data_IF_969816076861
#
_entry.id   IF_969816076861
#
_cell.length_a   1.000
_cell.length_b   1.000
_cell.length_c   1.000
_cell.angle_alpha   90.00
_cell.angle_beta   90.00
_cell.angle_gamma   90.00
#
_symmetry.space_group_name_H-M   'P 1'
#
loop_
_entity.id
_entity.type
_entity.pdbx_description
1 polymer ?
#
# COMPACT_ATOMS: atom_id res chain seq x y z
N UNK A 1 4.51 2.77 11.51
CA UNK A 1 3.64 2.49 12.12
C UNK A 1 2.76 1.03 11.50
N UNK A 2 2.84 -0.04 12.54
CA UNK A 2 2.84 -1.63 12.11
C UNK A 2 1.41 -1.63 11.63
N UNK A 3 0.76 -2.63 10.75
CA UNK A 3 -0.49 -3.07 10.14
C UNK A 3 -0.74 -4.00 10.86
N UNK A 4 -1.99 -3.53 12.08
CA UNK A 4 -2.54 -4.71 12.58
C UNK A 4 -4.07 -5.21 12.10
N UNK A 5 -3.61 -6.19 11.10
CA UNK A 5 -5.07 -6.79 10.06
C UNK A 5 -6.13 -7.76 11.25
N UNK A 6 -5.24 -8.00 12.43
CA UNK A 6 -6.88 -7.93 13.79
C UNK A 6 -7.64 -7.70 13.90
N UNK A 7 -7.61 -5.88 13.39
CA UNK A 7 -8.52 -4.96 13.96
C UNK A 7 -9.90 -5.26 12.78
N UNK A 8 -9.29 -5.55 11.18
CA UNK A 8 -9.95 -5.94 10.38
C UNK A 8 -11.43 -6.97 10.48
N UNK A 9 -11.01 -7.98 11.12
CA UNK A 9 -12.06 -8.97 11.59
C UNK A 9 -13.66 -8.56 12.89
N UNK A 10 -13.01 -7.28 13.19
CA UNK A 10 -14.17 -6.17 14.24
C UNK A 10 -14.37 -5.18 13.61
N UNK A 11 -14.59 -5.37 12.10
CA UNK A 11 -15.15 -3.77 11.38
C UNK A 11 -16.37 -4.51 10.42
N UNK A 12 -17.48 -4.00 10.86
CA UNK A 12 -18.96 -4.89 9.58
C UNK A 12 -18.62 -3.65 8.52
N UNK A 13 -19.94 -4.17 7.79
CA UNK A 13 -20.08 -3.34 6.45
C UNK A 13 -20.50 -2.02 6.56
N UNK A 14 -21.06 -1.51 7.74
CA UNK A 14 -21.41 0.27 8.52
C UNK A 14 -19.86 0.78 8.60
N UNK A 15 -18.74 -0.07 9.34
CA UNK A 15 -17.60 1.04 9.56
C UNK A 15 -17.15 1.25 8.34
N UNK A 16 -17.08 0.02 6.78
CA UNK A 16 -16.06 0.11 5.62
C UNK A 16 -16.62 1.60 4.62
N UNK A 17 -18.44 1.13 4.97
CA UNK A 17 -19.25 2.46 4.47
C UNK A 17 -18.89 3.96 4.68
N UNK A 18 -18.12 4.05 6.48
CA UNK A 18 -17.88 5.22 6.79
C UNK A 18 -16.50 5.68 6.34
N UNK A 19 -15.39 4.40 6.40
CA UNK A 19 -14.49 4.57 5.63
C UNK A 19 -14.03 4.82 3.88
N UNK A 20 -15.05 4.57 3.46
CA UNK A 20 -15.37 5.25 2.01
C UNK A 20 -15.78 6.60 1.87
N UNK A 21 -16.55 6.54 2.92
CA UNK A 21 -17.56 8.13 3.09
C UNK A 21 -16.25 9.52 3.29
N UNK A 22 -15.28 9.12 3.94
CA UNK A 22 -14.12 9.74 5.04
C UNK A 22 -13.28 9.71 3.31
N UNK A 23 -13.29 8.52 2.60
CA UNK A 23 -11.94 8.52 1.01
C UNK A 23 -12.87 9.53 0.10
N UNK A 24 -13.86 9.36 0.00
CA UNK A 24 -14.95 10.43 -1.02
C UNK A 24 -14.63 11.56 -0.74
N UNK A 25 -15.06 11.75 0.88
CA UNK A 25 -14.98 13.33 0.89
C UNK A 25 -13.76 14.10 0.90
N UNK A 26 -12.55 13.21 1.39
CA UNK A 26 -11.25 13.76 0.87
C UNK A 26 -10.46 14.35 -0.36
N UNK A 27 -11.72 13.65 -1.34
CA UNK A 27 -11.29 14.06 -2.73
C UNK A 27 -11.63 15.94 -3.11
N UNK A 28 -12.21 16.50 -1.74
CA UNK A 28 -12.37 17.81 -1.58
C UNK A 28 -12.07 18.57 -0.57
N UNK A 29 -11.91 17.83 0.32
CA UNK A 29 -11.29 18.45 1.83
C UNK A 29 -9.87 17.68 2.27
N UNK A 30 -9.50 18.12 3.23
CA UNK A 30 -8.05 17.71 3.31
C UNK A 30 -8.72 16.99 4.99
N UNK A 31 -9.71 17.57 5.52
CA UNK A 31 -10.55 16.80 6.60
C UNK A 31 -11.92 17.02 6.66
N UNK A 32 -12.68 16.05 6.44
CA UNK A 32 -13.82 15.78 5.85
C UNK A 32 -15.32 15.59 7.31
N UNK A 33 -15.85 17.25 7.08
CA UNK A 33 -17.00 17.34 8.30
C UNK A 33 -17.81 15.88 8.37
N UNK A 34 -18.21 16.01 9.81
CA UNK A 34 -19.14 15.11 10.71
C UNK A 34 -20.25 14.78 9.71
N UNK A 35 -20.72 16.07 9.20
CA UNK A 35 -21.85 15.96 8.83
C UNK A 35 -21.69 15.86 7.05
N UNK A 36 -20.97 15.78 6.56
CA UNK A 36 -20.78 15.33 4.86
C UNK A 36 -20.53 13.96 5.11
N UNK A 37 -19.13 13.24 5.96
CA UNK A 37 -19.29 11.98 6.03
C UNK A 37 -20.75 10.99 6.52
N UNK A 38 -21.43 11.91 7.57
CA UNK A 38 -23.06 10.82 7.76
C UNK A 38 -23.90 10.96 6.21
N UNK A 39 -23.61 12.18 5.09
CA UNK A 39 -24.42 12.50 4.54
C UNK A 39 -24.02 11.55 3.30
N UNK A 40 -22.53 11.34 3.10
CA UNK A 40 -22.37 10.08 1.72
C UNK A 40 -22.58 8.80 2.34
N UNK A 41 -22.27 8.69 3.77
CA UNK A 41 -22.45 7.21 3.97
C UNK A 41 -24.23 6.91 4.51
N UNK A 42 -25.04 7.59 4.18
CA UNK A 42 -26.06 7.35 3.65
C UNK A 42 -26.69 5.96 5.18
N UNK A 43 -26.19 6.43 6.26
CA UNK A 43 -26.87 5.36 7.19
C UNK A 43 -27.90 5.40 7.80
N UNK A 44 -28.92 4.36 8.02
CA UNK A 44 -30.23 4.50 8.61
C UNK A 44 -30.85 5.03 9.89
N UNK A 45 -29.60 4.91 10.58
CA UNK A 45 -29.26 4.87 12.38
C UNK A 45 -27.80 5.89 12.23
N UNK A 46 -28.43 7.06 13.21
CA UNK A 46 -27.35 8.19 13.84
C UNK A 46 -25.99 7.51 14.20
N UNK A 47 -25.63 5.88 13.92
CA UNK A 47 -25.06 5.39 14.50
C UNK A 47 -22.62 6.15 14.20
N UNK A 48 -23.31 6.96 12.85
CA UNK A 48 -22.24 7.47 12.42
C UNK A 48 -21.07 7.86 13.74
N UNK A 49 -21.40 8.80 14.33
CA UNK A 49 -20.28 9.08 15.84
C UNK A 49 -20.15 7.82 16.28
N UNK A 50 -20.89 6.63 16.54
CA UNK A 50 -19.76 5.50 17.19
C UNK A 50 -19.08 4.91 16.34
N UNK A 51 -19.03 4.62 14.89
CA UNK A 51 -18.21 3.89 13.87
C UNK A 51 -16.91 5.00 14.40
N UNK A 52 -17.44 6.40 14.22
CA UNK A 52 -16.09 7.23 13.73
C UNK A 52 -15.05 6.93 15.20
N UNK A 53 -15.62 7.25 16.35
CA UNK A 53 -15.01 6.59 17.57
C UNK A 53 -13.91 5.52 17.60
N UNK A 54 -14.88 4.56 16.71
CA UNK A 54 -14.37 3.15 16.93
C UNK A 54 -13.13 3.28 15.99
N UNK A 55 -13.33 3.56 14.59
CA UNK A 55 -12.28 3.84 13.45
C UNK A 55 -11.09 4.40 14.07
N UNK A 56 -11.49 5.79 14.79
CA UNK A 56 -10.44 6.55 15.37
C UNK A 56 -9.84 5.93 16.89
N UNK A 57 -10.14 5.55 17.57
CA UNK A 57 -9.63 4.29 18.39
C UNK A 57 -8.74 3.32 17.70
N UNK A 58 -8.92 2.41 16.63
CA UNK A 58 -8.44 1.82 15.70
C UNK A 58 -7.08 2.18 15.02
N UNK A 59 -6.98 3.59 14.89
CA UNK A 59 -5.82 4.55 14.15
C UNK A 59 -6.23 4.44 12.33
N UNK A 60 -7.35 4.52 11.78
CA UNK A 60 -7.73 3.95 10.48
C UNK A 60 -8.67 5.45 10.33
N UNK A 61 -8.90 6.16 10.66
CA UNK A 61 -8.94 7.83 10.79
C UNK A 61 -8.38 8.55 11.76
N UNK A 62 -8.19 9.90 11.70
CA UNK A 62 -7.36 10.83 12.34
C UNK A 62 -8.22 12.16 13.01
N UNK A 63 -8.55 13.04 13.57
CA UNK A 63 -8.95 13.93 13.80
C UNK A 63 -7.82 14.96 14.25
N UNK A 64 -7.76 16.09 13.32
CA UNK A 64 -6.64 17.21 13.31
C UNK A 64 -6.45 17.90 14.74
N UNK A 65 -7.28 17.67 15.67
CA UNK A 65 -7.47 18.46 16.98
C UNK A 65 -8.00 19.98 16.74
N UNK A 66 -8.60 20.65 15.78
CA UNK A 66 -9.30 21.62 15.51
C UNK A 66 -10.82 21.93 16.44
N UNK A 67 -11.45 23.18 16.10
CA UNK A 67 -12.31 23.05 16.33
C UNK A 67 -13.44 22.74 15.81
N UNK A 68 -12.91 21.91 14.40
CA UNK A 68 -13.65 21.38 13.58
C UNK A 68 -13.87 19.97 13.58
N UNK A 69 -15.43 19.31 14.25
CA UNK A 69 -15.75 17.63 14.27
C UNK A 69 -15.24 17.25 12.92
N UNK A 70 -14.25 17.08 12.51
CA UNK A 70 -13.71 16.64 11.25
C UNK A 70 -12.65 15.17 11.09
N UNK A 71 -12.95 14.40 9.98
CA UNK A 71 -11.83 13.12 10.01
C UNK A 71 -11.30 13.38 8.59
N UNK A 72 -10.11 12.74 9.03
CA UNK A 72 -9.36 12.13 7.57
C UNK A 72 -8.67 10.95 7.56
N UNK A 73 -8.73 10.30 6.59
CA UNK A 73 -7.64 8.51 6.38
C UNK A 73 -6.52 8.73 7.31
N UNK A 74 -5.97 7.72 7.24
CA UNK A 74 -4.74 8.10 8.00
C UNK A 74 -4.49 6.24 7.13
N UNK A 75 -2.95 6.17 6.76
CA UNK A 75 -2.49 5.24 6.06
C UNK A 75 -2.90 3.61 6.25
N UNK A 76 -3.11 3.96 7.50
CA UNK A 76 -3.92 2.03 7.81
C UNK A 76 -5.10 1.93 7.45
N UNK A 77 -6.19 3.29 6.96
CA UNK A 77 -7.45 3.52 7.10
C UNK A 77 -7.55 2.90 5.36
N UNK A 78 -6.17 3.68 4.65
CA UNK A 78 -6.72 3.29 3.30
C UNK A 78 -6.13 1.81 3.06
N UNK A 79 -5.17 1.22 3.29
CA UNK A 79 -4.91 0.03 3.61
C UNK A 79 -5.68 -1.22 4.21
N UNK A 80 -6.47 -0.31 4.82
CA UNK A 80 -8.02 -1.43 5.13
C UNK A 80 -9.04 -1.36 3.96
N UNK A 81 -9.55 -0.29 3.39
CA UNK A 81 -10.26 -0.25 1.97
C UNK A 81 -9.91 -0.97 1.21
N UNK A 82 -8.24 -0.88 0.89
CA UNK A 82 -7.61 -1.60 -0.01
C UNK A 82 -7.71 -3.00 -0.19
N UNK A 83 -7.31 -3.82 1.35
CA UNK A 83 -7.60 -5.22 1.95
C UNK A 83 -9.29 -5.36 1.67
N UNK A 84 -10.08 -4.85 1.74
CA UNK A 84 -11.42 -5.07 1.60
C UNK A 84 -11.63 -5.26 0.30
N UNK A 85 -11.05 -4.86 -0.79
CA UNK A 85 -11.56 -4.62 -1.77
C UNK A 85 -11.22 -5.95 -2.75
N UNK A 86 -9.49 -5.92 -2.12
CA UNK A 86 -8.89 -7.48 -2.63
C UNK A 86 -9.84 -8.88 -2.17
N UNK A 87 -10.11 -8.75 -0.67
CA UNK A 87 -10.59 -10.23 -0.32
C UNK A 87 -12.26 -9.80 -1.45
N UNK A 88 -12.91 -9.18 -1.58
CA UNK A 88 -13.83 -9.34 -1.99
C UNK A 88 -13.96 -9.28 -3.51
N UNK A 89 -13.04 -9.08 -4.05
CA UNK A 89 -13.02 -10.05 -5.23
C UNK A 89 -12.32 -10.62 -5.65
N UNK A 90 -12.09 -11.64 -4.45
CA UNK A 90 -11.04 -13.25 -4.57
C UNK A 90 -9.96 -13.40 -4.47
N UNK A 91 -8.86 -11.91 -4.82
CA UNK A 91 -8.11 -11.84 -4.98
C UNK A 91 -6.85 -12.45 -3.73
N UNK A 92 -7.29 -12.22 -2.44
CA UNK A 92 -6.96 -12.94 -1.25
C UNK A 92 -7.96 -13.42 -0.13
N UNK A 93 -8.19 -14.34 0.30
CA UNK A 93 -8.99 -15.03 1.70
C UNK A 93 -8.58 -14.17 2.76
N UNK A 94 -6.96 -13.85 2.98
CA UNK A 94 -6.33 -13.31 4.41
C UNK A 94 -5.04 -13.26 4.76
N UNK A 95 -4.75 -11.67 5.19
CA UNK A 95 -3.40 -11.14 5.64
C UNK A 95 -3.17 -11.93 6.31
N UNK A 96 -1.66 -12.99 5.90
CA UNK A 96 -0.79 -13.19 7.36
C UNK A 96 0.85 -12.68 7.44
N UNK A 97 1.20 -12.91 8.04
CA UNK A 97 2.65 -12.29 8.63
C UNK A 97 3.40 -11.17 7.73
N UNK A 98 3.82 -9.86 8.42
CA UNK A 98 4.63 -9.52 8.20
C UNK A 98 6.30 -10.15 7.20
N UNK A 99 6.66 -9.99 6.13
CA UNK A 99 7.36 -10.71 5.62
C UNK A 99 8.93 -9.90 5.39
N UNK A 100 8.41 -8.62 5.04
CA UNK A 100 9.64 -7.79 4.88
C UNK A 100 8.58 -6.46 5.52
N UNK A 101 9.82 -5.35 5.65
CA UNK A 101 10.03 -4.11 6.38
C UNK A 101 10.41 -3.56 5.22
N UNK A 102 10.55 -2.68 4.10
CA UNK A 102 11.21 -1.81 3.03
C UNK A 102 10.57 -0.45 3.50
N UNK A 103 12.09 -0.14 3.38
CA UNK A 103 11.73 1.64 2.92
C UNK A 103 10.38 2.18 2.64
N UNK A 104 10.06 2.00 1.75
CA UNK A 104 9.00 2.61 0.68
C UNK A 104 7.68 1.45 0.90
N UNK A 105 8.23 0.25 1.21
CA UNK A 105 6.79 -0.64 1.78
C UNK A 105 6.76 -1.36 2.48
N UNK A 106 5.82 -2.03 2.98
CA UNK A 106 5.88 -3.24 4.22
C UNK A 106 4.52 -4.04 3.21
N UNK A 107 5.44 -5.41 3.72
CA UNK A 107 5.22 -6.81 2.29
C UNK A 107 4.82 -8.02 3.72
N UNK A 108 3.72 -8.18 3.19
CA UNK A 108 3.06 -9.12 4.26
C UNK A 108 2.72 -10.28 3.04
N UNK A 109 2.70 -11.35 3.90
CA UNK A 109 2.15 -12.44 3.44
C UNK A 109 0.51 -12.84 3.02
N UNK A 110 0.19 -12.87 2.53
CA UNK A 110 -1.56 -13.26 2.22
C UNK A 110 -1.60 -14.66 1.02
N UNK A 111 -2.81 -15.17 1.49
CA UNK A 111 -3.35 -16.51 1.50
C UNK A 111 -4.39 -16.00 0.15
N UNK A 112 -4.41 -16.60 -0.89
CA UNK A 112 -5.48 -16.41 -1.67
C UNK A 112 -6.90 -17.25 -1.52
N UNK A 113 -8.00 -17.68 -1.92
CA UNK A 113 -8.90 -18.69 -1.76
C UNK A 113 -8.52 -20.23 -2.04
N UNK A 114 -7.50 -20.09 -2.75
CA UNK A 114 -7.38 -21.79 -3.54
C UNK A 114 -6.24 -22.43 -2.54
N UNK A 115 -5.40 -21.30 -1.72
CA UNK A 115 -4.78 -21.92 -0.72
C UNK A 115 -3.27 -21.43 -0.90
N UNK A 116 -3.23 -20.92 -2.27
CA UNK A 116 -1.87 -20.12 -2.68
C UNK A 116 -1.84 -18.87 -2.20
N UNK A 117 -0.03 -18.81 -1.55
CA UNK A 117 0.39 -17.72 -0.84
C UNK A 117 0.84 -16.67 -2.06
N UNK A 118 0.80 -15.63 -1.39
CA UNK A 118 0.92 -14.40 -2.61
C UNK A 118 1.52 -13.44 -1.72
N UNK A 119 2.85 -12.24 -1.89
CA UNK A 119 2.71 -11.62 -1.29
C UNK A 119 1.97 -10.14 -1.61
N UNK A 120 1.70 -9.11 -0.89
CA UNK A 120 1.36 -8.47 -0.68
C UNK A 120 2.33 -6.96 -0.39
N UNK A 121 2.55 -6.28 -1.23
CA UNK A 121 3.65 -5.23 -1.22
C UNK A 121 2.70 -3.46 -0.86
N UNK A 122 2.80 -3.04 0.15
CA UNK A 122 1.83 -2.14 0.42
C UNK A 122 3.17 -0.60 0.30
N UNK A 123 2.62 0.20 -0.43
CA UNK A 123 3.22 1.37 -0.56
C UNK A 123 3.47 2.36 0.49
N UNK A 124 4.66 2.60 0.95
CA UNK A 124 4.71 3.86 1.99
C UNK A 124 5.70 4.76 1.57
N UNK A 125 5.40 6.39 1.03
CA UNK A 125 6.32 7.30 0.63
C UNK A 125 6.79 8.07 1.97
N UNK A 126 7.89 8.20 1.97
CA UNK A 126 8.80 9.00 2.77
C UNK A 126 9.53 8.83 3.66
N UNK A 127 10.38 7.51 3.69
CA UNK A 127 11.61 6.98 5.08
C UNK A 127 13.19 6.94 3.87
N UNK A 128 13.87 6.50 4.49
CA UNK A 128 15.44 6.27 4.05
C UNK A 128 16.09 5.40 5.01
N UNK A 129 16.54 4.23 4.19
CA UNK A 129 17.37 3.65 4.42
C UNK A 129 17.57 2.42 3.70
N UNK A 130 19.25 2.21 3.59
CA UNK A 130 19.60 1.00 3.07
C UNK A 130 20.65 0.05 3.76
N UNK A 131 20.83 -1.01 3.42
CA UNK A 131 21.77 -2.32 3.72
C UNK A 131 22.18 -3.22 2.84
N UNK A 132 23.76 -3.35 2.38
CA UNK A 132 24.48 -3.79 1.40
C UNK A 132 24.31 -5.49 1.34
N UNK A 133 24.22 -6.33 -0.16
CA UNK A 133 24.54 -7.81 0.38
C UNK A 133 24.91 -8.11 -0.94
N UNK A 134 25.99 -9.23 -1.08
CA UNK A 134 27.23 -9.29 -1.77
C UNK A 134 26.21 -9.81 -3.24
N UNK A 135 28.07 -9.67 -4.19
CA UNK A 135 28.06 -10.60 -5.49
C UNK A 135 27.81 -12.23 -5.87
N UNK A 136 26.69 -12.67 -6.56
CA UNK A 136 26.82 -13.71 -7.40
C UNK A 136 25.69 -13.50 -8.20
N UNK A 137 25.16 -12.34 -8.68
CA UNK A 137 23.92 -12.06 -10.05
C UNK A 137 24.22 -11.52 -11.13
N UNK A 138 25.07 -11.03 -11.29
CA UNK A 138 25.80 -9.98 -12.03
C UNK A 138 25.19 -10.04 -13.12
N UNK A 139 25.01 -11.33 -14.23
CA UNK A 139 24.98 -11.36 -15.21
C UNK A 139 23.87 -11.39 -15.44
N UNK A 140 22.86 -12.40 -15.07
CA UNK A 140 21.30 -12.37 -14.95
C UNK A 140 20.81 -10.57 -14.93
N UNK A 141 21.29 -9.77 -14.02
CA UNK A 141 21.12 -8.48 -13.82
C UNK A 141 21.22 -7.47 -14.71
N UNK A 142 22.56 -8.05 -15.44
CA UNK A 142 22.84 -7.09 -16.92
C UNK A 142 21.91 -7.55 -17.72
N UNK A 143 21.89 -8.66 -17.92
CA UNK A 143 20.71 -9.39 -19.11
C UNK A 143 19.26 -8.54 -19.08
N UNK A 144 18.86 -8.61 -17.61
CA UNK A 144 17.09 -7.64 -17.11
C UNK A 144 17.32 -6.21 -18.02
N UNK A 145 18.45 -5.56 -17.33
CA UNK A 145 18.57 -3.88 -18.07
C UNK A 145 18.38 -3.93 -18.82
N UNK A 146 19.48 -4.67 -19.99
CA UNK A 146 19.69 -4.70 -21.49
C UNK A 146 18.36 -5.03 -22.03
N UNK A 147 17.76 -5.75 -21.30
CA UNK A 147 15.80 -6.23 -22.12
C UNK A 147 15.07 -4.78 -21.82
N UNK A 148 15.04 -4.51 -20.56
CA UNK A 148 14.56 -3.08 -19.95
C UNK A 148 14.78 -1.70 -21.20
N UNK A 149 16.13 -1.71 -21.49
CA UNK A 149 16.31 -0.28 -22.30
C UNK A 149 16.00 -1.09 -23.98
N UNK A 150 16.00 -2.05 -24.21
CA UNK A 150 15.58 -2.59 -25.60
C UNK A 150 14.25 -2.10 -25.79
N UNK A 151 13.42 -2.37 -24.44
CA UNK A 151 11.80 -1.95 -24.27
C UNK A 151 11.84 -0.46 -23.97
N UNK A 152 12.60 0.53 -24.31
CA UNK A 152 12.67 1.88 -23.87
C UNK A 152 12.28 1.85 -22.38
N UNK A 153 12.94 1.32 -21.19
CA UNK A 153 12.27 2.07 -20.25
C UNK A 153 13.72 1.62 -19.55
N UNK A 154 14.10 2.37 -18.37
CA UNK A 154 15.36 2.28 -17.61
C UNK A 154 14.47 2.68 -16.11
N UNK A 155 15.24 1.31 -15.42
CA UNK A 155 14.85 1.18 -13.81
C UNK A 155 15.92 2.06 -13.14
N UNK A 156 15.24 3.19 -12.32
CA UNK A 156 16.15 4.72 -11.47
C UNK A 156 16.42 4.24 -10.37
N UNK A 157 15.77 2.76 -9.89
CA UNK A 157 16.32 2.58 -8.56
C UNK A 157 16.87 0.63 -8.55
N UNK A 158 17.58 0.96 -9.49
CA UNK A 158 18.18 -0.71 -9.74
C UNK A 158 19.02 -0.95 -8.69
N UNK A 159 19.00 -1.98 -7.45
CA UNK A 159 19.74 -2.02 -6.62
C UNK A 159 19.26 -3.61 -6.23
N UNK A 160 20.13 -4.06 -4.97
CA UNK A 160 19.92 -4.78 -4.50
C UNK A 160 19.08 -5.42 -3.63
N UNK A 161 18.21 -4.60 -3.08
CA UNK A 161 16.48 -4.68 -2.53
C UNK A 161 15.17 -4.87 -3.42
N UNK A 162 15.77 -4.37 -5.09
CA UNK A 162 14.93 -4.32 -6.17
C UNK A 162 14.76 -5.78 -6.63
N UNK A 163 15.80 -6.79 -6.33
CA UNK A 163 15.68 -7.84 -6.86
C UNK A 163 15.70 -9.35 -6.03
N UNK A 164 15.09 -10.09 -6.29
CA UNK A 164 14.54 -11.27 -5.51
C UNK A 164 14.75 -12.26 -6.28
N UNK A 165 15.38 -13.41 -5.87
CA UNK A 165 16.13 -14.69 -6.44
C UNK A 165 15.63 -15.73 -5.94
N UNK A 166 14.61 -16.95 -6.99
CA UNK A 166 14.10 -17.74 -6.38
C UNK A 166 15.15 -18.86 -5.08
N UNK A 167 14.65 -19.97 -5.15
CA UNK A 167 15.66 -20.98 -4.80
C UNK A 167 15.97 -22.15 -6.29
N UNK A 168 16.10 -21.70 -7.31
CA UNK A 168 16.45 -22.16 -8.62
C UNK A 168 17.42 -20.83 -8.89
N UNK A 169 17.72 -20.32 -8.42
CA UNK A 169 18.46 -18.88 -8.81
C UNK A 169 18.20 -17.61 -10.08
N UNK A 170 16.62 -18.42 -10.47
CA UNK A 170 16.11 -17.10 -11.03
C UNK A 170 15.63 -16.10 -10.62
N UNK A 171 16.01 -14.74 -11.11
CA UNK A 171 15.89 -13.39 -10.74
C UNK A 171 15.00 -12.93 -11.03
N UNK A 172 13.67 -11.87 -10.56
CA UNK A 172 12.94 -11.31 -10.58
C UNK A 172 12.95 -9.42 -9.92
N UNK A 173 12.88 -8.81 -10.24
CA UNK A 173 12.81 -7.46 -10.43
C UNK A 173 11.57 -6.65 -10.01
N UNK A 174 11.84 -6.20 -9.40
CA UNK A 174 10.26 -5.27 -8.65
C UNK A 174 10.65 -3.83 -8.31
N UNK A 175 9.35 -3.22 -7.86
CA UNK A 175 9.68 -1.61 -7.89
C UNK A 175 9.86 -1.24 -9.00
N UNK A 176 8.66 -1.23 -9.88
CA UNK A 176 8.64 0.28 -11.28
C UNK A 176 8.32 1.12 -10.74
N UNK A 177 7.77 2.00 -10.07
CA UNK A 177 6.94 3.12 -10.04
C UNK A 177 7.98 4.37 -10.92
N UNK A 178 9.76 4.38 -10.26
CA UNK A 178 10.37 5.01 -10.39
C UNK A 178 10.93 4.95 -11.78
N UNK A 179 10.36 3.68 -12.64
CA UNK A 179 10.87 3.34 -14.38
C UNK A 179 10.44 4.97 -15.01
N UNK A 180 11.70 5.24 -15.99
CA UNK A 180 11.26 6.17 -16.71
C UNK A 180 11.76 5.26 -18.24
N UNK A 181 11.32 6.72 -19.35
CA UNK A 181 11.99 6.50 -20.72
C UNK A 181 12.92 6.31 -20.85
N UNK A 182 14.00 5.68 -22.24
CA UNK A 182 15.12 5.91 -21.97
C UNK A 182 15.05 6.76 -23.17
N UNK A 183 14.28 8.05 -23.25
CA UNK A 183 14.14 9.43 -23.99
C UNK A 183 13.99 10.44 -22.82
N UNK A 184 13.88 10.06 -21.54
CA UNK A 184 13.67 10.76 -20.98
C UNK A 184 15.28 12.05 -20.23
N UNK A 185 14.87 13.23 -20.01
CA UNK A 185 16.36 13.75 -20.05
C UNK A 185 17.52 13.37 -19.22
N UNK A 186 17.17 12.73 -18.30
CA UNK A 186 18.16 12.21 -16.93
C UNK A 186 17.98 10.38 -17.32
N UNK A 187 17.66 10.10 -18.05
CA UNK A 187 17.63 8.75 -18.71
C UNK A 187 19.44 8.07 -18.23
N UNK A 188 19.70 8.84 -18.54
CA UNK A 188 21.10 8.73 -18.45
C UNK A 188 21.74 8.68 -16.60
N UNK A 189 21.11 9.39 -15.84
CA UNK A 189 21.74 9.13 -14.73
C UNK A 189 21.11 8.40 -13.92
N UNK A 190 20.26 7.85 -14.42
CA UNK A 190 19.90 6.25 -14.30
C UNK A 190 20.59 4.72 -14.27
N UNK A 191 21.65 5.32 -14.91
CA UNK A 191 22.58 4.17 -15.78
C UNK A 191 24.15 3.67 -15.14
N UNK A 192 23.67 4.58 -13.73
CA UNK A 192 25.23 4.40 -13.15
C UNK A 192 25.17 3.66 -12.03
#
# INVERSE_FOLDING_TARGET
MKLDVSGMRYLTKEHFKVLTAVELGMKNHEIVPVELISSIAKLRHGGVAKILSHLLRNKLIAHDGTTYDGFKLTYMGYDFLALKVFMKHGHIAGLGRQIGVGKESDIYMAVQPDGTEVAIKFHRLGRTSFRAVKNDAYDACMNILVRLAECGLVHCDFNEFNIMMDGDGKITIIDFPQMISTKHLNAQECVH
#
